data_IF_597563545130
#
_entry.id   IF_597563545130
#
_cell.length_a   1.000
_cell.length_b   1.000
_cell.length_c   1.000
_cell.angle_alpha   90.00
_cell.angle_beta   90.00
_cell.angle_gamma   90.00
#
_symmetry.space_group_name_H-M   'P 1'
#
loop_
_entity.id
_entity.type
_entity.pdbx_description
1 polymer ?
#
# COMPACT_ATOMS: atom_id res chain seq x y z
N UNK A 1 -13.97 13.79 23.12
CA UNK A 1 -13.22 12.50 23.23
C UNK A 1 -14.20 11.55 22.94
N UNK A 2 -13.46 11.10 21.47
CA UNK A 2 -14.19 9.74 20.68
C UNK A 2 -13.05 9.30 20.12
N UNK A 3 -13.46 7.65 21.45
CA UNK A 3 -11.69 6.93 20.35
C UNK A 3 -12.06 5.96 19.59
N UNK A 4 -10.85 5.93 19.02
CA UNK A 4 -11.21 4.90 17.68
C UNK A 4 -10.92 3.72 17.69
N UNK A 5 -12.24 2.94 17.64
CA UNK A 5 -12.23 1.51 17.99
C UNK A 5 -10.98 0.65 16.86
N UNK A 6 -10.35 1.02 16.29
CA UNK A 6 -9.11 -0.06 15.78
C UNK A 6 -8.15 -0.62 16.18
N UNK A 7 -7.89 0.12 17.90
CA UNK A 7 -6.80 -0.73 18.40
C UNK A 7 -7.07 -1.34 20.02
N UNK A 8 -7.34 -2.96 19.39
CA UNK A 8 -6.72 -3.96 19.78
C UNK A 8 -6.40 -5.46 19.16
N UNK A 9 -5.96 -5.81 18.34
CA UNK A 9 -5.54 -7.01 18.12
C UNK A 9 -5.33 -8.22 19.39
N UNK A 10 -6.46 -8.94 18.72
CA UNK A 10 -6.54 -10.20 19.68
C UNK A 10 -5.47 -11.44 18.92
N UNK A 11 -5.21 -12.18 19.94
CA UNK A 11 -4.88 -13.24 19.28
C UNK A 11 -5.02 -13.89 17.44
N UNK A 12 -4.35 -13.79 16.09
CA UNK A 12 -5.32 -13.68 15.21
C UNK A 12 -5.56 -15.35 15.58
N UNK A 13 -6.84 -15.49 14.93
CA UNK A 13 -7.46 -16.57 14.41
C UNK A 13 -7.18 -16.86 13.00
N UNK A 14 -5.66 -17.57 13.06
CA UNK A 14 -5.13 -18.34 11.63
C UNK A 14 -5.58 -19.16 11.05
N UNK A 15 -7.03 -19.10 10.61
CA UNK A 15 -7.46 -20.36 9.59
C UNK A 15 -6.86 -20.11 8.45
N UNK A 16 -5.59 -20.58 8.37
CA UNK A 16 -4.15 -20.87 7.31
C UNK A 16 -4.67 -21.06 6.31
N UNK A 17 -5.82 -20.29 5.53
CA UNK A 17 -5.62 -20.31 3.90
C UNK A 17 -4.48 -20.50 3.03
N UNK A 18 -4.19 -21.36 1.92
CA UNK A 18 -3.13 -20.86 1.22
C UNK A 18 -3.70 -19.66 0.52
N UNK A 19 -2.96 -18.45 0.71
CA UNK A 19 -3.24 -17.34 -0.06
C UNK A 19 -2.10 -17.65 -0.99
N UNK A 20 -2.53 -17.69 -2.42
CA UNK A 20 -1.67 -17.83 -3.18
C UNK A 20 -0.80 -16.67 -3.36
N UNK A 21 1.08 -16.60 -3.16
CA UNK A 21 1.81 -15.57 -3.07
C UNK A 21 1.29 -14.63 -4.55
N UNK A 22 1.27 -13.42 -3.80
CA UNK A 22 1.05 -12.47 -5.40
C UNK A 22 2.15 -12.74 -6.11
N UNK A 23 1.94 -13.07 -7.76
CA UNK A 23 3.23 -13.16 -8.12
C UNK A 23 4.15 -11.78 -8.04
N UNK A 24 5.47 -12.94 -8.25
CA UNK A 24 6.88 -11.60 -8.28
C UNK A 24 6.72 -10.64 -9.25
N UNK A 25 6.00 -9.84 -9.05
CA UNK A 25 6.25 -8.31 -9.94
C UNK A 25 6.63 -7.48 -9.36
N UNK A 26 7.77 -6.24 -9.96
CA UNK A 26 8.16 -5.45 -9.48
C UNK A 26 7.18 -4.59 -8.60
N UNK A 27 7.17 -4.25 -7.27
CA UNK A 27 6.05 -3.76 -6.66
C UNK A 27 6.64 -2.53 -6.31
N UNK A 28 6.38 -1.93 -7.04
CA UNK A 28 6.63 -0.14 -7.06
C UNK A 28 6.05 0.60 -6.09
N UNK A 29 6.59 0.93 -4.65
CA UNK A 29 5.61 1.46 -3.73
C UNK A 29 6.43 2.92 -3.63
N UNK A 30 6.03 3.59 -2.79
CA UNK A 30 6.40 4.79 -2.05
C UNK A 30 5.96 4.68 -0.51
N UNK A 31 6.75 4.86 0.67
CA UNK A 31 6.41 4.98 1.95
C UNK A 31 6.22 6.75 2.21
N UNK A 32 5.42 7.04 3.08
CA UNK A 32 5.39 8.14 3.79
C UNK A 32 4.88 8.13 4.86
N UNK A 33 4.69 9.21 5.96
CA UNK A 33 4.29 9.46 7.04
C UNK A 33 5.44 8.95 7.90
N UNK A 34 4.84 7.95 9.26
CA UNK A 34 5.52 8.21 10.28
C UNK A 34 6.44 6.31 9.89
N UNK A 35 7.83 6.16 10.03
CA UNK A 35 8.40 4.88 9.52
C UNK A 35 8.16 4.08 10.37
N UNK A 36 7.97 3.75 11.80
CA UNK A 36 7.73 3.19 12.95
C UNK A 36 6.40 2.70 12.95
N UNK A 37 5.23 3.57 12.55
CA UNK A 37 3.55 3.63 12.23
C UNK A 37 3.14 2.48 11.97
N UNK A 38 1.72 2.13 12.47
CA UNK A 38 0.89 1.16 11.94
C UNK A 38 0.85 1.29 10.19
N UNK A 39 1.25 0.21 9.77
CA UNK A 39 1.15 -0.05 8.04
C UNK A 39 -0.25 -0.36 7.80
N UNK A 40 -0.39 0.83 6.46
CA UNK A 40 -1.13 0.96 5.66
C UNK A 40 -1.20 1.38 4.28
N UNK A 41 -1.93 0.51 3.32
CA UNK A 41 -2.07 0.62 1.86
C UNK A 41 -2.67 1.71 1.78
N UNK A 42 -2.21 2.50 0.62
CA UNK A 42 -2.89 3.36 0.11
C UNK A 42 -3.18 2.66 -1.49
N UNK A 43 -4.31 2.94 -1.89
CA UNK A 43 -4.64 2.33 -3.28
C UNK A 43 -5.41 3.52 -4.18
N UNK A 44 -4.49 3.84 -5.11
CA UNK A 44 -4.79 5.01 -5.89
C UNK A 44 -6.39 5.07 -6.88
N UNK A 45 -6.99 6.17 -7.10
CA UNK A 45 -7.80 5.79 -8.10
C UNK A 45 -7.45 5.49 -9.42
N UNK A 46 -8.78 6.26 -10.41
CA UNK A 46 -8.24 6.11 -12.41
C UNK A 46 -8.84 7.32 -12.66
N UNK A 47 -7.65 8.10 -13.11
CA UNK A 47 -6.31 7.83 -13.46
C UNK A 47 -5.90 7.99 -12.00
N UNK A 48 -4.19 6.63 -11.95
CA UNK A 48 -3.93 7.25 -10.72
C UNK A 48 -2.33 6.96 -10.81
N UNK A 49 -1.95 6.54 -9.26
CA UNK A 49 -0.37 6.11 -9.50
C UNK A 49 -0.34 5.87 -7.79
N UNK A 50 0.65 5.56 -7.02
CA UNK A 50 1.41 5.17 -5.60
C UNK A 50 1.96 6.89 -5.22
N UNK A 51 2.29 8.21 -6.44
CA UNK A 51 2.93 9.12 -6.11
C UNK A 51 1.71 9.60 -4.93
N UNK A 52 0.34 9.68 -5.23
CA UNK A 52 -0.49 10.71 -4.89
C UNK A 52 -0.46 10.09 -3.08
N UNK A 53 0.16 9.09 -2.65
CA UNK A 53 0.17 8.91 -1.50
C UNK A 53 0.87 10.27 -0.26
N UNK A 54 1.79 10.81 -1.38
CA UNK A 54 2.56 12.23 -0.94
C UNK A 54 1.65 12.78 -0.03
N UNK A 55 0.24 13.17 -0.77
CA UNK A 55 -0.92 14.18 -0.21
C UNK A 55 -0.87 13.56 1.17
N UNK A 56 -1.29 12.68 1.21
CA UNK A 56 -1.54 12.25 2.53
C UNK A 56 -0.28 11.69 3.70
N UNK A 57 1.03 12.61 3.51
CA UNK A 57 2.06 12.04 4.02
C UNK A 57 1.82 13.02 5.31
N UNK A 58 1.70 14.15 5.85
CA UNK A 58 1.31 14.59 6.78
C UNK A 58 0.00 14.33 7.97
N UNK A 59 -0.85 13.67 7.37
CA UNK A 59 -2.04 13.32 7.82
C UNK A 59 -1.83 12.12 8.22
N UNK A 60 -1.06 10.94 7.90
CA UNK A 60 -0.63 9.71 8.27
C UNK A 60 0.62 10.15 8.98
N UNK A 61 1.73 11.08 9.21
CA UNK A 61 2.42 11.10 10.20
C UNK A 61 1.97 11.35 11.34
N UNK A 62 0.65 12.69 11.39
CA UNK A 62 0.22 13.11 12.73
C UNK A 62 -0.76 11.49 13.38
N UNK A 63 -1.19 10.61 12.32
CA UNK A 63 -1.76 9.41 12.91
C UNK A 63 -1.39 8.38 13.17
N UNK A 64 0.30 8.51 13.28
CA UNK A 64 1.21 7.70 13.77
C UNK A 64 1.62 6.13 12.45
N UNK A 65 1.04 6.83 11.45
CA UNK A 65 0.77 5.59 10.39
C UNK A 65 1.91 5.57 8.99
N UNK A 66 2.44 4.79 8.98
CA UNK A 66 3.37 4.34 7.56
C UNK A 66 2.49 4.09 6.95
N UNK A 67 2.23 4.66 6.03
CA UNK A 67 1.46 5.06 4.44
C UNK A 67 2.16 4.47 3.81
N UNK A 68 2.01 3.44 2.94
CA UNK A 68 2.41 2.55 1.45
C UNK A 68 1.85 2.77 0.18
N UNK A 69 2.39 3.83 -0.27
CA UNK A 69 0.97 4.19 -1.85
C UNK A 69 2.05 2.22 -2.64
N UNK A 70 1.42 2.00 -3.34
CA UNK A 70 1.55 1.18 -4.53
C UNK A 70 0.68 1.70 -5.91
N UNK A 71 1.68 1.45 -7.02
CA UNK A 71 0.97 1.15 -8.08
C UNK A 71 0.46 -0.53 -8.57
N UNK A 72 -1.11 -0.07 -8.90
CA UNK A 72 -1.56 -1.32 -9.71
C UNK A 72 -1.12 -1.62 -10.84
N UNK A 73 -0.99 -3.09 -11.32
CA UNK A 73 -0.27 -3.40 -12.55
C UNK A 73 -1.19 -2.54 -14.05
N UNK A 74 -0.17 -2.00 -15.10
CA UNK A 74 -0.26 -0.81 -15.57
C UNK A 74 -0.76 0.50 -15.26
N UNK A 75 -0.61 0.76 -14.01
CA UNK A 75 -0.18 1.92 -13.74
C UNK A 75 1.31 2.28 -13.04
N UNK A 76 1.54 3.79 -13.26
CA UNK A 76 2.76 4.39 -12.53
C UNK A 76 4.36 3.56 -13.66
N UNK A 77 5.05 2.88 -12.51
CA UNK A 77 5.80 1.84 -12.86
C UNK A 77 5.79 0.48 -13.05
N UNK A 78 4.40 -0.17 -12.60
CA UNK A 78 3.99 -1.29 -12.76
C UNK A 78 3.48 -1.90 -13.84
N UNK A 79 4.55 -3.15 -14.73
CA UNK A 79 4.03 -3.36 -16.04
C UNK A 79 2.36 -3.74 -15.98
N UNK A 80 1.68 -3.79 -16.98
CA UNK A 80 0.85 -4.52 -17.43
C UNK A 80 1.18 -6.54 -17.30
N UNK A 81 0.42 -7.26 -16.86
CA UNK A 81 0.80 -8.33 -17.12
C UNK A 81 0.41 -8.93 -18.67
N UNK A 82 1.88 -9.30 -18.90
CA UNK A 82 1.27 -9.89 -20.13
C UNK A 82 1.74 -8.96 -21.29
N UNK A 83 2.40 -7.55 -20.83
CA UNK A 83 2.88 -7.06 -21.75
C UNK A 83 4.44 -7.36 -21.44
N UNK A 84 4.94 -7.06 -23.05
CA UNK A 84 6.67 -6.78 -23.42
C UNK A 84 7.22 -5.36 -22.82
N UNK A 85 8.12 -5.74 -21.71
CA UNK A 85 8.81 -4.25 -21.59
C UNK A 85 9.40 -3.56 -22.92
N UNK A 86 9.05 -2.47 -23.94
CA UNK A 86 9.87 -1.92 -24.67
C UNK A 86 10.76 -1.16 -24.29
N UNK A 87 12.20 -2.11 -24.38
CA UNK A 87 13.43 -1.38 -24.17
C UNK A 87 13.70 -0.50 -25.09
N UNK A 88 14.54 0.79 -24.86
CA UNK A 88 14.37 1.97 -25.64
C UNK A 88 16.46 1.57 -25.57
#
# INVERSE_FOLDING_TARGET
>A
MHASPYVRGGPADSTGGAVNPPAAGPTDRVEHGAPLGVPALYLHGTPGSRVEARLLADAARRAGVRLIGVDRPGFGRAPLPGSARLEA
#
